data_IF_095375908926
#
_entry.id   IF_095375908926
#
_cell.length_a   1.000
_cell.length_b   1.000
_cell.length_c   1.000
_cell.angle_alpha   90.00
_cell.angle_beta   90.00
_cell.angle_gamma   90.00
#
_symmetry.space_group_name_H-M   'P 1'
#
loop_
_entity.id
_entity.type
_entity.pdbx_description
1 polymer ?
#
# COMPACT_ATOMS: atom_id res chain seq x y z
N UNK A 1 24.82 -52.58 16.60
CA UNK A 1 23.62 -51.86 15.37
C UNK A 1 23.18 -50.92 15.44
N UNK A 2 23.92 -49.70 16.15
CA UNK A 2 24.31 -48.42 15.31
C UNK A 2 23.24 -47.31 15.07
N UNK A 3 22.83 -46.94 16.36
CA UNK A 3 21.89 -45.27 16.32
C UNK A 3 22.23 -43.85 15.62
N UNK A 4 23.65 -44.55 15.03
CA UNK A 4 24.22 -43.33 14.24
C UNK A 4 23.20 -42.65 12.53
N UNK A 5 22.77 -44.04 11.72
CA UNK A 5 22.07 -43.82 10.58
C UNK A 5 20.60 -42.22 10.90
N UNK A 6 19.71 -42.68 12.57
CA UNK A 6 18.77 -42.16 12.52
C UNK A 6 19.14 -40.34 12.61
N UNK A 7 20.35 -40.27 12.78
CA UNK A 7 21.21 -38.68 12.97
C UNK A 7 21.50 -37.96 12.12
N UNK A 8 21.79 -38.72 10.40
CA UNK A 8 22.44 -37.97 9.63
C UNK A 8 21.35 -37.51 8.70
N UNK A 9 20.22 -37.89 8.63
CA UNK A 9 18.89 -37.25 8.00
C UNK A 9 18.32 -35.89 8.45
N UNK A 10 18.28 -35.97 10.26
CA UNK A 10 17.60 -34.94 10.86
C UNK A 10 18.57 -33.92 10.74
N UNK A 11 19.87 -33.72 10.46
CA UNK A 11 21.03 -32.78 10.54
C UNK A 11 21.19 -31.87 8.83
N UNK A 12 20.60 -32.26 8.07
CA UNK A 12 20.65 -31.44 6.76
C UNK A 12 19.58 -30.88 6.71
N UNK A 13 17.98 -31.01 7.25
CA UNK A 13 16.72 -30.26 7.28
C UNK A 13 16.86 -28.92 8.40
N UNK A 14 17.95 -28.82 9.47
CA UNK A 14 17.84 -27.54 10.42
C UNK A 14 18.44 -26.56 9.41
N UNK A 15 18.69 -26.21 8.66
CA UNK A 15 19.53 -24.82 8.31
C UNK A 15 18.31 -24.44 7.39
N UNK A 16 17.72 -25.18 6.33
CA UNK A 16 16.47 -24.48 5.51
C UNK A 16 15.63 -23.77 6.45
N UNK A 17 15.20 -24.50 7.66
CA UNK A 17 13.83 -23.74 8.37
C UNK A 17 14.17 -22.50 8.60
N UNK A 18 15.51 -21.74 9.33
CA UNK A 18 16.07 -20.85 9.61
C UNK A 18 15.91 -19.21 8.92
N UNK A 19 15.72 -19.87 7.42
CA UNK A 19 15.96 -18.53 6.41
C UNK A 19 14.43 -18.04 6.23
N UNK A 20 13.69 -18.41 6.32
CA UNK A 20 12.39 -18.88 6.20
C UNK A 20 11.45 -17.74 7.12
N UNK A 21 12.09 -17.66 8.14
CA UNK A 21 11.74 -16.97 9.51
C UNK A 21 11.82 -15.08 9.22
N UNK A 22 13.25 -14.64 8.43
CA UNK A 22 13.14 -13.44 8.21
C UNK A 22 12.56 -12.85 6.91
N UNK A 23 11.93 -13.57 6.33
CA UNK A 23 11.20 -12.75 5.11
C UNK A 23 9.78 -12.19 5.68
N UNK A 24 8.88 -12.94 6.88
CA UNK A 24 7.74 -12.57 7.91
C UNK A 24 8.01 -10.78 8.30
N UNK A 25 9.04 -10.29 8.53
CA UNK A 25 9.15 -9.14 9.67
C UNK A 25 9.27 -7.98 8.07
N UNK A 26 9.91 -8.12 7.22
CA UNK A 26 10.15 -6.92 6.49
C UNK A 26 8.72 -6.30 5.82
N UNK A 27 7.64 -7.83 5.50
CA UNK A 27 6.49 -7.62 5.32
C UNK A 27 5.65 -6.44 5.60
N UNK A 28 5.21 -7.31 6.90
CA UNK A 28 4.71 -6.89 8.41
C UNK A 28 4.94 -5.30 8.53
N UNK A 29 6.59 -4.86 8.42
CA UNK A 29 6.79 -3.71 9.00
C UNK A 29 6.64 -2.93 7.71
N UNK A 30 6.35 -3.21 6.25
CA UNK A 30 5.99 -1.91 4.77
C UNK A 30 4.62 -2.08 4.58
N UNK A 31 3.69 -3.11 5.83
CA UNK A 31 1.94 -2.84 5.60
C UNK A 31 1.97 -1.62 6.90
N UNK A 32 2.58 -1.78 7.90
CA UNK A 32 2.41 -0.61 8.97
C UNK A 32 3.02 0.45 8.00
N UNK A 33 3.94 0.87 7.67
CA UNK A 33 4.39 1.90 6.93
C UNK A 33 3.26 2.67 6.32
N UNK A 34 3.05 1.97 5.16
CA UNK A 34 1.48 1.86 4.52
C UNK A 34 0.84 2.39 4.49
N UNK A 35 0.48 1.81 5.97
CA UNK A 35 -1.29 2.28 6.14
C UNK A 35 -0.55 3.83 7.34
N UNK A 36 0.16 4.03 7.96
CA UNK A 36 0.38 5.30 8.26
C UNK A 36 0.60 6.16 6.80
N UNK A 37 0.88 5.91 5.95
CA UNK A 37 0.67 6.80 4.87
C UNK A 37 -0.42 7.08 4.06
N UNK A 38 -1.51 6.23 4.42
CA UNK A 38 -2.73 5.83 4.05
C UNK A 38 -3.55 6.97 4.75
N UNK A 39 -2.98 6.90 6.09
CA UNK A 39 -3.51 8.22 7.32
C UNK A 39 -3.07 9.38 7.11
N UNK A 40 -1.80 9.78 6.43
CA UNK A 40 -1.92 11.00 5.88
C UNK A 40 -2.14 11.34 4.60
N UNK A 41 -2.73 10.18 3.37
CA UNK A 41 -3.08 10.60 2.36
C UNK A 41 -4.42 10.97 2.35
N UNK A 42 -5.37 10.47 3.41
CA UNK A 42 -6.56 10.83 3.63
C UNK A 42 -6.95 12.24 4.34
N UNK A 43 -5.91 12.60 5.52
CA UNK A 43 -5.86 13.88 6.19
C UNK A 43 -5.39 14.89 4.98
N UNK A 44 -4.30 14.36 3.84
CA UNK A 44 -4.08 15.80 2.65
C UNK A 44 -5.26 15.99 1.95
N UNK A 45 -6.41 14.82 1.59
CA UNK A 45 -7.40 14.73 0.79
C UNK A 45 -8.51 15.36 1.33
N UNK A 46 -8.76 15.26 2.67
CA UNK A 46 -9.78 16.16 3.45
C UNK A 46 -9.02 18.03 3.69
N UNK A 47 -7.76 17.81 3.23
CA UNK A 47 -7.89 19.46 3.39
C UNK A 47 -7.67 19.34 1.98
N UNK A 48 -7.88 19.29 1.26
CA UNK A 48 -7.33 19.54 -0.22
C UNK A 48 -5.79 19.81 -0.68
N UNK A 49 -5.03 19.51 0.13
CA UNK A 49 -3.49 19.49 0.39
C UNK A 49 -3.01 18.94 -0.75
N UNK A 50 -3.55 18.59 -1.92
CA UNK A 50 -2.36 17.92 -3.29
C UNK A 50 -0.92 17.93 -2.77
N UNK A 51 -0.81 18.85 -2.57
CA UNK A 51 1.02 19.23 -2.36
C UNK A 51 1.78 18.29 -1.39
N UNK A 52 0.62 17.83 -0.54
CA UNK A 52 1.44 17.04 0.37
C UNK A 52 1.33 15.51 0.12
N UNK A 53 0.16 15.61 -0.61
CA UNK A 53 0.28 13.98 -1.42
C UNK A 53 1.35 14.10 -2.67
N UNK A 54 1.66 14.70 -3.20
CA UNK A 54 2.45 15.08 -4.45
C UNK A 54 3.98 15.09 -3.66
N UNK A 55 4.30 15.39 -2.13
CA UNK A 55 5.55 15.11 -1.63
C UNK A 55 5.66 13.67 -0.59
N UNK A 56 4.59 13.04 -0.97
CA UNK A 56 4.21 11.69 -0.70
C UNK A 56 5.07 10.71 -1.94
N UNK A 57 4.17 10.90 -2.79
CA UNK A 57 4.32 10.21 -4.28
C UNK A 57 5.97 10.18 -4.67
N UNK A 58 5.86 9.14 -5.68
CA UNK A 58 7.27 8.41 -5.95
C UNK A 58 7.63 9.77 -6.95
N UNK A 59 8.65 10.07 -7.72
CA UNK A 59 9.10 10.63 -8.74
C UNK A 59 8.67 10.91 -10.04
N UNK A 60 8.65 8.96 -10.04
CA UNK A 60 8.26 8.87 -11.66
C UNK A 60 6.03 9.22 -11.94
N UNK A 61 5.51 9.37 -10.45
CA UNK A 61 3.97 9.61 -10.31
C UNK A 61 4.28 11.24 -10.32
N UNK A 62 5.00 11.68 -10.43
CA UNK A 62 4.67 13.18 -10.26
C UNK A 62 5.07 13.98 -11.57
N UNK A 63 5.42 13.02 -12.34
CA UNK A 63 5.43 13.36 -13.98
C UNK A 63 4.55 13.24 -15.30
N UNK A 64 4.22 13.64 -16.01
CA UNK A 64 3.49 13.11 -17.21
C UNK A 64 1.97 13.42 -17.26
N UNK A 65 1.29 12.45 -17.93
CA UNK A 65 0.08 12.33 -17.91
C UNK A 65 -0.45 11.39 -16.80
N UNK A 66 0.70 10.81 -15.69
CA UNK A 66 0.29 9.92 -14.48
C UNK A 66 -0.05 10.95 -13.47
N UNK A 67 0.37 11.96 -13.62
CA UNK A 67 0.01 13.24 -12.81
C UNK A 67 -1.09 13.94 -12.94
N UNK A 68 -1.52 14.77 -14.12
CA UNK A 68 -2.81 15.35 -14.45
C UNK A 68 -3.98 14.37 -14.50
N UNK A 69 -3.73 12.70 -14.52
CA UNK A 69 -4.52 11.89 -14.19
C UNK A 69 -5.71 11.45 -12.90
N UNK A 70 -4.36 11.19 -11.88
CA UNK A 70 -4.41 11.54 -10.16
C UNK A 70 -4.88 12.70 -9.88
N UNK A 71 -4.20 13.79 -10.41
CA UNK A 71 -4.67 15.59 -9.51
C UNK A 71 -6.26 15.02 -9.99
N UNK A 72 -7.13 14.98 -11.48
CA UNK A 72 -8.32 14.57 -11.75
C UNK A 72 -9.26 13.94 -10.43
N UNK A 73 -8.65 12.34 -10.35
CA UNK A 73 -9.42 11.55 -9.82
C UNK A 73 -9.44 12.17 -8.34
N UNK A 74 -8.65 13.09 -7.82
CA UNK A 74 -8.26 13.46 -6.68
C UNK A 74 -9.25 14.97 -6.52
N UNK A 75 -9.32 15.27 -7.29
CA UNK A 75 -10.41 16.43 -7.50
C UNK A 75 -11.63 15.89 -7.77
N UNK A 76 -11.75 14.92 -8.57
CA UNK A 76 -13.65 14.62 -8.23
C UNK A 76 -13.59 13.59 -7.05
N UNK A 77 -13.37 12.89 -6.49
CA UNK A 77 -13.56 12.56 -5.11
C UNK A 77 -13.67 13.72 -4.06
N UNK A 78 -12.97 14.63 -3.97
CA UNK A 78 -12.90 15.61 -3.00
C UNK A 78 -14.39 16.64 -3.37
N UNK A 79 -14.74 17.34 -4.72
CA UNK A 79 -15.75 17.48 -5.23
C UNK A 79 -17.30 16.61 -5.23
N UNK A 80 -16.80 15.49 -5.75
CA UNK A 80 -18.00 14.75 -5.39
C UNK A 80 -18.41 13.48 -4.58
N UNK A 81 -17.58 13.21 -3.58
CA UNK A 81 -18.15 12.21 -2.62
C UNK A 81 -17.44 13.26 -0.84
N UNK A 82 -16.87 14.39 -1.51
CA UNK A 82 -16.75 15.16 0.18
C UNK A 82 -15.31 14.03 0.95
N UNK A 83 -15.49 14.84 2.11
CA UNK A 83 -14.45 14.35 3.46
C UNK A 83 -14.60 12.99 3.55
N UNK A 84 -13.40 12.20 4.41
CA UNK A 84 -13.46 10.97 4.49
C UNK A 84 -13.80 10.94 5.83
N UNK A 85 -15.20 10.07 6.32
CA UNK A 85 -16.11 9.50 7.42
C UNK A 85 -15.51 8.41 8.13
N UNK A 86 -15.33 7.54 7.31
CA UNK A 86 -14.81 6.33 8.08
C UNK A 86 -14.04 5.38 6.68
N UNK A 87 -12.75 5.03 7.08
CA UNK A 87 -12.19 3.89 6.38
C UNK A 87 -11.79 2.40 7.22
N UNK A 88 -11.94 1.66 6.24
CA UNK A 88 -12.13 0.07 6.95
C UNK A 88 -11.39 -1.12 5.57
N UNK A 89 -10.11 -0.63 5.94
CA UNK A 89 -9.31 -2.14 5.19
C UNK A 89 -9.81 -3.59 5.55
N UNK A 90 -10.14 -3.66 3.48
CA UNK A 90 -10.78 -4.59 2.92
C UNK A 90 -9.66 -5.75 2.40
N UNK A 91 -8.44 -5.14 1.89
CA UNK A 91 -7.67 -6.06 1.71
C UNK A 91 -6.09 -5.43 1.53
N UNK A 92 -5.26 -6.72 1.67
CA UNK A 92 -3.91 -5.89 0.97
C UNK A 92 -3.02 -6.97 0.69
N UNK A 93 -1.57 -6.56 -0.17
CA UNK A 93 -0.87 -7.67 -1.02
C UNK A 93 0.28 -7.07 -0.56
N UNK A 94 1.49 -7.87 -0.65
CA UNK A 94 2.88 -7.57 -0.77
C UNK A 94 3.56 -8.01 -1.98
N UNK A 95 4.19 -7.07 -2.84
CA UNK A 95 4.94 -8.11 -4.10
C UNK A 95 6.17 -7.19 -4.04
N UNK A 96 7.29 -8.44 -3.66
CA UNK A 96 8.88 -8.18 -3.32
C UNK A 96 9.28 -8.11 -5.27
N UNK A 97 9.71 -7.14 -5.67
CA UNK A 97 10.64 -7.16 -7.05
C UNK A 97 12.27 -6.93 -7.15
N UNK A 98 12.34 -6.93 -8.16
CA UNK A 98 13.86 -6.37 -8.15
C UNK A 98 14.38 -4.70 -7.78
N UNK A 99 12.71 -4.09 -8.32
CA UNK A 99 12.88 -3.13 -7.44
C UNK A 99 12.29 -2.40 -6.60
N UNK A 100 12.03 -3.38 -5.87
CA UNK A 100 11.70 -3.08 -4.39
C UNK A 100 10.59 -3.87 -3.60
N UNK A 101 9.90 -3.21 -2.81
CA UNK A 101 8.61 -4.01 -2.33
C UNK A 101 7.41 -3.10 -2.54
N UNK A 102 6.52 -3.35 -3.70
CA UNK A 102 5.12 -3.07 -3.71
C UNK A 102 4.57 -3.55 -2.84
N UNK A 103 3.62 -2.90 -1.86
CA UNK A 103 2.70 -2.45 -0.97
C UNK A 103 1.46 -2.42 -1.75
N UNK A 104 0.07 -3.20 -1.76
CA UNK A 104 -1.10 -2.63 -2.44
C UNK A 104 -2.11 -2.87 -1.10
N UNK A 105 -2.77 -1.43 -1.00
CA UNK A 105 -4.07 -1.79 0.18
C UNK A 105 -5.11 -1.32 -0.12
N UNK A 106 -6.13 -1.79 0.11
CA UNK A 106 -7.62 -2.13 -0.56
C UNK A 106 -8.77 -1.51 0.52
N UNK A 107 -8.69 -0.21 0.90
CA UNK A 107 -9.77 -0.22 1.99
C UNK A 107 -11.10 0.28 1.14
N UNK A 108 -12.10 0.02 2.06
CA UNK A 108 -13.57 0.61 1.99
C UNK A 108 -13.04 1.93 2.20
N UNK A 109 -13.71 2.89 2.00
CA UNK A 109 -14.20 4.10 2.35
C UNK A 109 -15.47 4.50 2.14
N UNK A 110 -16.25 5.15 3.56
CA UNK A 110 -17.41 6.33 3.79
C UNK A 110 -17.08 7.55 3.58
N UNK A 111 -17.37 8.15 2.56
CA UNK A 111 -17.41 9.80 2.13
C UNK A 111 -18.43 10.53 2.58
N UNK A 112 -18.71 11.80 2.62
CA UNK A 112 -19.68 12.35 3.11
C UNK A 112 -20.71 12.29 2.40
N UNK A 113 -20.72 11.73 1.09
CA UNK A 113 -21.39 11.88 0.16
C UNK A 113 -21.80 10.63 -1.08
N UNK A 114 -21.31 9.74 -0.21
CA UNK A 114 -20.90 8.23 -0.86
C UNK A 114 -19.99 7.35 -0.09
N UNK A 115 -19.72 6.60 -1.31
CA UNK A 115 -18.49 5.50 -0.74
C UNK A 115 -17.95 5.15 -2.28
N UNK A 116 -16.97 4.76 -1.56
CA UNK A 116 -15.95 3.70 -2.43
C UNK A 116 -14.64 3.06 -2.14
N UNK A 117 -14.47 2.02 -2.94
CA UNK A 117 -13.83 1.16 -2.66
C UNK A 117 -12.19 1.72 -2.91
N UNK A 118 -11.26 2.33 -2.37
CA UNK A 118 -9.82 2.76 -2.86
C UNK A 118 -8.81 1.59 -2.52
N UNK A 119 -7.80 2.05 -4.02
CA UNK A 119 -6.38 1.04 -3.78
C UNK A 119 -5.49 1.69 -3.71
N UNK A 120 -4.65 1.90 -2.73
CA UNK A 120 -3.27 2.41 -2.73
C UNK A 120 -2.25 1.78 -2.93
N UNK A 121 -1.58 1.81 -4.12
CA UNK A 121 0.10 0.83 -4.11
C UNK A 121 1.36 2.14 -3.99
N UNK A 122 1.60 1.76 -2.59
CA UNK A 122 2.88 2.32 -2.28
C UNK A 122 4.60 0.86 -2.91
N UNK A 123 5.35 1.63 -2.97
CA UNK A 123 6.72 1.07 -3.07
C UNK A 123 7.55 1.37 -1.70
N UNK A 124 8.13 0.43 -1.26
CA UNK A 124 9.22 0.18 0.04
C UNK A 124 10.54 0.16 -1.28
N UNK A 125 11.06 1.25 -1.44
CA UNK A 125 12.34 1.33 -2.16
C UNK A 125 13.66 1.00 -1.12
N UNK A 126 14.93 0.83 -2.09
CA UNK A 126 15.83 0.92 -0.56
C UNK A 126 16.24 1.81 -0.21
N UNK A 127 16.55 1.70 1.24
CA UNK A 127 16.64 2.82 2.26
C UNK A 127 15.34 3.11 2.79
N UNK A 128 14.24 2.11 2.95
CA UNK A 128 13.20 1.95 3.61
C UNK A 128 12.00 2.92 3.57
N UNK A 129 12.21 3.72 2.62
CA UNK A 129 10.95 4.91 2.42
C UNK A 129 10.17 4.24 1.65
N UNK A 130 9.22 4.68 2.15
CA UNK A 130 7.72 4.29 1.28
C UNK A 130 7.36 5.68 0.56
N UNK A 131 7.03 5.50 -0.77
CA UNK A 131 7.06 6.40 -1.75
C UNK A 131 5.15 5.82 -2.31
N UNK A 132 4.23 6.95 -2.29
CA UNK A 132 2.74 6.74 -3.26
C UNK A 132 3.40 6.59 -4.56
N UNK A 133 3.22 5.24 -5.64
CA UNK A 133 3.27 4.94 -6.80
C UNK A 133 1.79 4.69 -7.88
N UNK A 134 0.74 4.77 -7.02
CA UNK A 134 -0.01 4.88 -7.60
C UNK A 134 -1.76 4.81 -6.46
N UNK A 135 -2.42 5.31 -7.16
CA UNK A 135 -3.84 5.46 -6.61
C UNK A 135 -5.21 5.31 -7.57
N UNK A 136 -6.00 4.12 -7.01
CA UNK A 136 -7.40 4.79 -7.90
C UNK A 136 -8.56 4.36 -7.02
N UNK A 137 -10.28 4.63 -7.15
CA UNK A 137 -10.69 4.40 -6.63
C UNK A 137 -12.29 3.83 -7.30
N UNK A 138 -12.84 2.90 -6.99
CA UNK A 138 -13.84 2.87 -7.64
C UNK A 138 -15.04 3.07 -6.38
N UNK A 139 -15.99 4.14 -6.96
CA UNK A 139 -17.51 4.30 -6.38
C UNK A 139 -18.17 4.51 -7.69
N UNK A 140 -19.71 4.23 -7.70
CA UNK A 140 -20.57 3.99 -7.90
C UNK A 140 -21.09 5.37 -7.99
N UNK A 141 -21.31 6.01 -6.39
CA UNK A 141 -21.32 7.10 -6.17
C UNK A 141 -20.66 8.65 -6.97
N UNK A 142 -19.70 8.28 -7.44
CA UNK A 142 -18.61 8.96 -8.43
C UNK A 142 -19.06 9.06 -9.79
N UNK A 143 -19.70 8.04 -10.26
CA UNK A 143 -20.29 8.21 -11.73
C UNK A 143 -21.48 8.68 -11.86
N UNK A 144 -23.05 8.43 -10.94
CA UNK A 144 -24.11 9.23 -10.61
C UNK A 144 -23.87 10.68 -10.42
N UNK A 145 -22.68 11.34 -9.89
CA UNK A 145 -22.87 12.58 -9.51
C UNK A 145 -22.06 13.45 -10.17
#
# INVERSE_FOLDING_TARGET
MNRQMLNRIGRLLVPFAAAAMLAGCGVKESFKDAEVEVGKFHQALDAGDLRAIWKQADPALRQGAQRAALEKVLDAVHRKLGKVKQTKQVGWNANATTEGTFVTLTYQTTFERGSGAEQFVYRKGDGGKIALTGYNIESQDMMLN
#
